data_IF_874762270714
#
_entry.id   IF_874762270714
#
_cell.length_a   1.000
_cell.length_b   1.000
_cell.length_c   1.000
_cell.angle_alpha   90.00
_cell.angle_beta   90.00
_cell.angle_gamma   90.00
#
_symmetry.space_group_name_H-M   'P 1'
#
loop_
_entity.id
_entity.type
_entity.pdbx_description
1 polymer ?
#
# COMPACT_ATOMS: atom_id res chain seq x y z
N UNK A 1 2.22 47.93 6.67
CA UNK A 1 1.90 46.19 7.61
C UNK A 1 3.15 45.90 8.01
N UNK A 2 3.47 45.40 9.42
CA UNK A 2 4.28 44.44 10.29
C UNK A 2 3.97 43.10 10.43
N UNK A 3 5.17 42.62 9.80
CA UNK A 3 5.50 41.53 9.80
C UNK A 3 6.23 41.03 11.03
N UNK A 4 5.70 40.22 11.97
CA UNK A 4 6.93 39.59 13.11
C UNK A 4 8.42 38.73 12.18
N UNK A 5 9.45 39.15 12.91
CA UNK A 5 10.54 38.17 12.00
C UNK A 5 10.50 36.46 12.20
N UNK A 6 9.49 36.00 12.71
CA UNK A 6 9.77 34.94 12.76
C UNK A 6 8.06 34.23 11.99
N UNK A 7 7.44 35.07 10.87
CA UNK A 7 7.03 34.79 9.95
C UNK A 7 7.17 33.39 8.74
N UNK A 8 5.90 32.95 8.49
CA UNK A 8 6.30 31.26 7.89
C UNK A 8 6.56 32.21 6.23
N UNK A 9 6.23 33.39 6.13
CA UNK A 9 6.19 33.87 4.86
C UNK A 9 6.41 35.35 4.89
N UNK A 10 7.09 36.03 3.86
CA UNK A 10 7.78 37.89 3.78
C UNK A 10 6.40 37.98 2.68
N UNK A 11 6.40 39.41 2.95
CA UNK A 11 6.08 40.09 2.04
C UNK A 11 7.07 40.78 1.75
N UNK A 12 7.43 41.14 -0.01
CA UNK A 12 7.76 42.54 -0.84
C UNK A 12 7.28 43.21 -1.17
N UNK A 13 7.49 44.57 -0.79
CA UNK A 13 7.30 45.59 -2.16
C UNK A 13 8.20 46.09 -3.06
N UNK A 14 7.91 46.56 -4.03
CA UNK A 14 8.63 46.94 -5.27
C UNK A 14 8.91 48.33 -4.97
N UNK A 15 10.14 48.80 -5.04
CA UNK A 15 10.68 50.43 -5.04
C UNK A 15 9.95 50.58 -6.08
N UNK A 16 8.08 51.84 -6.63
CA UNK A 16 8.20 52.57 -7.88
C UNK A 16 7.86 53.38 -6.80
N UNK A 17 8.65 55.02 -7.31
CA UNK A 17 8.45 56.25 -6.20
C UNK A 17 6.97 56.69 -7.03
N UNK A 18 6.08 56.35 -7.40
CA UNK A 18 4.83 56.69 -7.67
C UNK A 18 3.80 56.61 -6.40
N UNK A 19 3.40 57.70 -6.07
CA UNK A 19 2.28 57.83 -4.94
C UNK A 19 1.29 57.89 -5.34
N UNK A 20 0.56 56.53 -5.45
CA UNK A 20 -0.70 55.96 -5.78
C UNK A 20 -1.18 55.42 -4.55
N UNK A 21 -1.97 55.64 -3.87
CA UNK A 21 -2.26 54.41 -2.44
C UNK A 21 -2.85 53.27 -2.50
N UNK A 22 -3.08 52.72 -3.66
CA UNK A 22 -3.39 51.37 -4.23
C UNK A 22 -2.56 50.87 -5.14
N UNK A 23 -1.50 50.36 -4.39
CA UNK A 23 -0.75 49.31 -6.13
C UNK A 23 -0.63 48.33 -5.17
N UNK A 24 -1.59 47.12 -5.39
CA UNK A 24 -2.14 45.89 -4.75
C UNK A 24 -1.02 45.07 -6.05
N UNK A 25 -0.75 45.62 -6.75
CA UNK A 25 -0.06 45.12 -8.50
C UNK A 25 1.53 44.30 -8.44
N UNK A 26 1.95 45.31 -7.20
CA UNK A 26 3.40 45.03 -6.59
C UNK A 26 3.88 43.93 -5.55
N UNK A 27 3.31 43.45 -5.14
CA UNK A 27 2.87 42.84 -3.78
C UNK A 27 3.70 41.08 -3.98
N UNK A 28 4.84 40.81 -3.28
CA UNK A 28 5.17 39.45 -3.77
C UNK A 28 5.13 38.70 -2.44
N UNK A 29 4.56 37.27 -2.21
CA UNK A 29 4.02 36.93 -1.54
C UNK A 29 5.20 35.89 -1.10
N UNK A 30 6.45 35.47 -0.27
CA UNK A 30 7.51 34.34 -0.58
C UNK A 30 7.48 33.82 0.83
N UNK A 31 7.48 32.21 0.18
CA UNK A 31 7.83 31.31 1.84
C UNK A 31 9.33 31.48 2.26
N UNK A 32 9.29 31.27 4.01
CA UNK A 32 10.54 31.55 4.91
C UNK A 32 10.80 29.72 5.40
N UNK A 33 10.30 29.32 5.48
CA UNK A 33 9.85 27.92 6.21
C UNK A 33 8.20 26.96 5.92
N UNK A 34 8.77 25.86 5.94
CA UNK A 34 7.37 25.15 5.97
C UNK A 34 6.79 25.03 7.01
N UNK A 35 5.18 25.14 7.06
CA UNK A 35 4.15 25.28 7.97
C UNK A 35 2.76 25.69 7.19
N UNK A 36 1.51 25.69 8.02
CA UNK A 36 0.58 26.70 7.91
C UNK A 36 0.79 28.39 8.71
N UNK A 37 0.12 28.90 7.83
CA UNK A 37 -0.08 30.19 8.26
C UNK A 37 -1.35 30.67 8.23
N UNK A 38 -2.12 31.87 8.36
CA UNK A 38 -3.34 32.37 8.46
C UNK A 38 -2.80 33.94 7.67
N UNK A 39 -3.06 34.72 6.62
CA UNK A 39 -3.46 35.58 5.91
C UNK A 39 -4.40 36.47 5.84
N UNK A 40 -4.35 37.29 6.55
CA UNK A 40 -5.74 38.50 6.37
C UNK A 40 -4.92 39.50 5.83
N UNK A 41 -6.24 40.05 4.86
CA UNK A 41 -6.15 40.94 3.88
C UNK A 41 -6.86 42.47 4.05
N UNK A 42 -6.36 43.69 4.42
CA UNK A 42 -6.97 44.54 4.96
C UNK A 42 -7.21 45.82 3.95
N UNK A 43 -8.29 46.16 3.92
CA UNK A 43 -8.23 47.26 2.81
C UNK A 43 -8.09 48.74 3.69
N UNK A 44 -7.54 49.20 3.27
CA UNK A 44 -6.83 50.91 3.96
C UNK A 44 -6.32 50.40 5.52
N UNK A 45 -5.81 49.13 5.78
CA UNK A 45 -5.48 48.39 6.83
C UNK A 45 -6.32 48.66 7.67
N UNK A 46 -7.29 48.74 7.81
CA UNK A 46 -8.53 49.10 8.89
C UNK A 46 -9.59 47.94 8.50
N UNK A 47 -10.07 47.90 7.10
CA UNK A 47 -11.41 47.00 6.76
C UNK A 47 -10.75 45.45 6.50
N UNK A 48 -11.33 44.44 6.79
CA UNK A 48 -10.68 43.18 6.17
C UNK A 48 -11.45 42.69 5.35
N UNK A 49 -11.04 42.44 4.23
CA UNK A 49 -11.69 41.94 2.77
C UNK A 49 -11.48 40.44 2.92
N UNK A 50 -10.18 40.11 3.07
CA UNK A 50 -10.63 38.60 3.17
C UNK A 50 -9.35 38.11 4.16
N UNK A 51 -9.61 36.28 4.44
CA UNK A 51 -8.81 35.61 5.45
C UNK A 51 -8.45 34.58 4.36
N UNK A 52 -7.27 34.05 4.82
CA UNK A 52 -6.89 32.76 3.55
C UNK A 52 -6.10 31.96 4.27
N UNK A 53 -6.17 30.91 4.68
CA UNK A 53 -5.07 29.68 4.71
C UNK A 53 -4.02 29.34 3.38
N UNK A 54 -2.45 29.46 4.23
CA UNK A 54 -1.57 29.38 3.30
C UNK A 54 -0.74 28.57 4.15
N UNK A 55 -0.43 27.29 3.21
CA UNK A 55 0.44 25.63 3.32
C UNK A 55 1.47 25.99 2.67
N UNK A 56 2.75 25.88 3.33
CA UNK A 56 3.95 25.81 2.41
C UNK A 56 4.78 24.78 2.94
N UNK A 57 4.45 23.97 1.72
CA UNK A 57 5.07 22.32 1.50
C UNK A 57 5.97 22.58 1.39
N UNK A 58 7.48 21.45 1.90
CA UNK A 58 8.33 21.05 1.44
C UNK A 58 8.49 20.73 -0.11
N UNK A 59 9.52 21.47 -0.90
CA UNK A 59 9.89 21.24 -2.04
C UNK A 59 10.87 20.18 -2.31
N UNK A 60 10.13 18.62 -2.56
CA UNK A 60 11.07 17.70 -2.37
C UNK A 60 11.53 17.55 -4.38
N UNK A 61 12.60 17.44 -4.14
CA UNK A 61 13.35 17.07 -5.26
C UNK A 61 13.29 15.55 -5.70
N UNK A 62 12.68 14.97 -6.66
CA UNK A 62 13.43 13.47 -7.20
C UNK A 62 14.14 13.47 -8.50
N UNK A 63 14.38 12.29 -8.90
CA UNK A 63 15.32 12.02 -10.23
C UNK A 63 14.53 11.26 -10.83
N UNK A 64 13.25 11.61 -11.36
CA UNK A 64 12.40 10.83 -12.70
C UNK A 64 13.31 9.79 -13.14
N UNK A 65 12.61 8.49 -13.62
CA UNK A 65 13.19 7.47 -14.15
C UNK A 65 12.40 7.15 -15.01
N UNK A 66 12.67 5.55 -15.73
CA UNK A 66 12.07 5.30 -16.35
C UNK A 66 12.66 3.89 -17.11
N UNK A 67 13.42 3.33 -16.05
CA UNK A 67 14.26 2.12 -16.60
C UNK A 67 13.09 1.32 -15.92
N UNK A 68 13.49 -0.17 -16.88
CA UNK A 68 13.03 -1.29 -16.66
C UNK A 68 14.00 -2.15 -15.83
N UNK A 69 12.95 -2.18 -14.67
CA UNK A 69 13.64 -3.61 -13.64
C UNK A 69 12.73 -4.76 -13.39
N UNK A 70 13.63 -5.69 -13.42
CA UNK A 70 13.11 -6.69 -12.68
C UNK A 70 13.02 -7.28 -10.95
N UNK A 71 11.78 -7.37 -11.01
CA UNK A 71 11.68 -8.06 -9.63
C UNK A 71 11.35 -9.20 -9.54
N UNK A 72 11.97 -9.90 -8.30
CA UNK A 72 11.48 -11.30 -8.56
C UNK A 72 11.41 -11.92 -6.84
N UNK A 73 10.20 -11.92 -6.75
CA UNK A 73 9.40 -12.54 -5.16
C UNK A 73 9.75 -14.01 -5.04
N UNK A 74 10.65 -14.62 -4.47
CA UNK A 74 11.11 -15.62 -3.98
C UNK A 74 10.19 -15.51 -2.30
N UNK A 75 9.12 -16.46 -1.82
CA UNK A 75 8.11 -17.26 -0.71
C UNK A 75 8.82 -18.34 -0.19
N UNK A 76 9.55 -19.33 -1.29
CA UNK A 76 9.97 -20.43 -0.83
C UNK A 76 8.79 -21.70 -0.37
N UNK A 77 7.58 -21.21 -0.99
CA UNK A 77 6.24 -21.78 -0.63
C UNK A 77 4.96 -21.21 -1.22
N UNK A 78 4.08 -21.39 -1.11
CA UNK A 78 2.58 -20.73 -0.92
C UNK A 78 2.44 -19.66 -0.39
N UNK A 79 1.79 -18.40 -0.72
CA UNK A 79 1.55 -17.32 -0.20
C UNK A 79 -0.11 -17.56 0.08
N UNK A 80 -0.73 -17.45 1.42
CA UNK A 80 -2.23 -17.40 1.39
C UNK A 80 -3.01 -15.73 1.12
N UNK A 81 -3.11 -15.40 0.13
CA UNK A 81 -3.59 -14.14 0.18
C UNK A 81 -5.19 -13.83 0.86
N UNK A 82 -6.37 -14.72 0.75
CA UNK A 82 -7.28 -15.08 1.59
C UNK A 82 -8.20 -16.26 1.87
N UNK A 83 -8.94 -16.45 2.69
CA UNK A 83 -9.63 -17.62 3.04
C UNK A 83 -10.84 -17.75 2.58
N UNK A 84 -11.78 -18.10 2.10
CA UNK A 84 -12.90 -18.42 2.10
C UNK A 84 -14.07 -19.47 2.15
N UNK A 85 -15.14 -19.90 1.80
CA UNK A 85 -16.27 -21.17 1.43
C UNK A 85 -15.79 -21.56 0.37
N UNK A 86 -15.86 -23.34 0.62
CA UNK A 86 -16.19 -23.93 -1.03
C UNK A 86 -17.19 -24.10 -0.94
N UNK A 87 -18.41 -24.06 -2.21
CA UNK A 87 -19.63 -24.96 -2.53
C UNK A 87 -19.29 -26.09 -3.06
N UNK A 88 -19.92 -27.01 -2.10
CA UNK A 88 -19.80 -28.66 -2.24
C UNK A 88 -20.67 -29.08 -3.29
N UNK A 89 -21.16 -30.45 -3.68
CA UNK A 89 -21.77 -30.59 -4.65
C UNK A 89 -23.31 -30.53 -3.80
N UNK A 90 -23.60 -30.77 -2.74
CA UNK A 90 -24.96 -30.26 -2.60
C UNK A 90 -25.10 -28.50 -1.99
N UNK A 91 -24.25 -28.17 -2.64
CA UNK A 91 -24.87 -26.36 -3.20
C UNK A 91 -24.99 -25.77 -1.85
N UNK A 92 -23.62 -26.39 -0.49
CA UNK A 92 -23.78 -25.76 0.87
C UNK A 92 -22.40 -24.74 0.54
N UNK A 93 -22.28 -23.74 1.30
CA UNK A 93 -21.02 -23.28 1.86
C UNK A 93 -20.70 -23.59 2.77
N UNK A 94 -19.17 -24.58 2.63
CA UNK A 94 -18.12 -25.30 3.36
C UNK A 94 -17.22 -24.57 4.02
N UNK A 95 -16.70 -23.58 4.74
CA UNK A 95 -15.70 -23.24 5.27
C UNK A 95 -14.86 -24.29 6.43
N UNK A 96 -13.83 -24.27 5.54
CA UNK A 96 -12.43 -25.57 5.95
C UNK A 96 -11.43 -25.27 6.95
N UNK A 97 -11.48 -23.99 7.39
CA UNK A 97 -10.39 -23.71 8.53
C UNK A 97 -11.28 -22.46 9.58
N UNK A 98 -11.00 -23.23 10.66
CA UNK A 98 -11.82 -22.33 11.67
C UNK A 98 -10.70 -21.30 12.24
N UNK A 99 -11.83 -20.11 12.42
CA UNK A 99 -10.87 -18.61 13.09
C UNK A 99 -9.41 -19.12 13.46
N UNK A 100 -8.23 -18.23 12.95
CA UNK A 100 -6.96 -18.50 13.81
C UNK A 100 -5.99 -19.50 13.09
N UNK A 101 -6.77 -20.77 11.98
CA UNK A 101 -5.99 -21.73 12.08
C UNK A 101 -5.09 -21.40 10.81
N UNK A 102 -5.49 -21.48 9.74
CA UNK A 102 -4.65 -20.85 8.70
C UNK A 102 -4.88 -19.54 8.81
N UNK A 103 -4.76 -18.28 8.26
CA UNK A 103 -5.01 -17.39 7.91
C UNK A 103 -4.22 -16.38 6.59
N UNK A 104 -4.77 -15.33 6.21
CA UNK A 104 -4.00 -14.50 5.16
C UNK A 104 -2.25 -14.16 5.49
N UNK A 105 -1.64 -14.08 5.20
CA UNK A 105 0.08 -14.05 5.54
C UNK A 105 0.50 -15.01 5.20
N UNK A 106 -0.34 -16.45 6.16
CA UNK A 106 0.79 -17.65 6.07
C UNK A 106 1.26 -17.80 4.96
N UNK A 107 2.56 -18.72 4.73
CA UNK A 107 3.21 -19.44 3.71
C UNK A 107 3.46 -20.81 4.06
N UNK A 108 2.47 -21.95 3.12
CA UNK A 108 2.30 -23.06 3.21
C UNK A 108 3.82 -23.62 3.09
N UNK A 109 4.46 -24.23 3.68
CA UNK A 109 5.58 -25.13 3.11
C UNK A 109 5.32 -26.65 3.57
N UNK A 110 4.63 -27.14 3.74
CA UNK A 110 4.25 -28.61 3.55
C UNK A 110 2.67 -29.47 3.73
N UNK A 111 2.61 -30.35 2.73
CA UNK A 111 1.33 -30.87 2.97
C UNK A 111 1.58 -31.95 3.33
N UNK A 112 0.96 -32.70 4.47
CA UNK A 112 1.25 -34.79 4.55
C UNK A 112 2.99 -34.87 4.47
N UNK A 113 3.60 -34.08 5.31
CA UNK A 113 5.06 -33.63 4.91
C UNK A 113 5.86 -34.04 3.66
N UNK A 114 5.34 -33.71 2.56
CA UNK A 114 5.75 -33.20 0.98
C UNK A 114 6.07 -31.80 1.14
N UNK A 115 7.20 -31.25 0.56
CA UNK A 115 7.27 -30.05 0.46
C UNK A 115 6.60 -28.96 -0.62
N UNK A 116 5.68 -27.85 -0.43
CA UNK A 116 5.01 -27.43 -1.41
C UNK A 116 5.35 -26.18 -1.71
N UNK A 117 6.11 -25.89 -3.23
CA UNK A 117 6.84 -25.18 -3.72
C UNK A 117 5.97 -24.29 -4.84
N UNK A 118 5.08 -24.74 -5.28
CA UNK A 118 4.80 -24.08 -5.92
C UNK A 118 2.51 -24.15 -6.25
N UNK A 119 2.13 -23.03 -6.29
CA UNK A 119 0.33 -23.10 -6.89
C UNK A 119 0.26 -24.96 -7.38
N UNK A 120 0.84 -25.14 -8.42
CA UNK A 120 0.74 -26.46 -8.94
C UNK A 120 1.15 -27.62 -7.97
N UNK A 121 2.14 -27.76 -7.44
CA UNK A 121 2.53 -28.96 -5.85
C UNK A 121 1.20 -29.04 -5.06
N UNK A 122 0.30 -27.42 -5.00
CA UNK A 122 -0.56 -27.51 -3.46
C UNK A 122 -2.22 -28.57 -4.19
N UNK A 123 -2.25 -27.84 -5.97
CA UNK A 123 -3.09 -28.40 -6.68
C UNK A 123 -3.40 -29.90 -6.96
N UNK A 124 -2.49 -30.16 -6.89
CA UNK A 124 -1.43 -31.84 -7.23
C UNK A 124 -1.72 -32.51 -5.57
N UNK A 125 -1.69 -32.08 -4.50
CA UNK A 125 -1.61 -33.00 -3.22
C UNK A 125 -2.99 -32.68 -3.07
N UNK A 126 -3.64 -32.27 -3.05
CA UNK A 126 -5.29 -31.41 -3.16
C UNK A 126 -6.16 -32.18 -3.29
N UNK A 127 -5.60 -32.49 -4.61
CA UNK A 127 -6.65 -33.20 -5.86
C UNK A 127 -5.83 -35.12 -5.36
N UNK A 128 -4.56 -35.27 -4.95
CA UNK A 128 -4.12 -36.47 -5.03
C UNK A 128 -5.08 -37.22 -3.59
N UNK A 129 -4.97 -36.25 -2.80
CA UNK A 129 -5.65 -36.33 -1.62
C UNK A 129 -7.16 -37.42 -1.52
N UNK A 130 -8.02 -37.01 -2.59
CA UNK A 130 -9.40 -37.73 -2.83
C UNK A 130 -10.28 -37.67 -2.06
N UNK A 131 -9.79 -36.31 -1.16
CA UNK A 131 -10.93 -35.88 -0.07
C UNK A 131 -10.60 -36.47 1.43
N UNK A 132 -9.72 -37.00 1.38
CA UNK A 132 -8.82 -37.68 2.78
C UNK A 132 -8.57 -36.15 3.91
N UNK A 133 -8.53 -36.15 4.99
CA UNK A 133 -7.96 -35.37 6.01
C UNK A 133 -6.34 -35.82 5.66
N UNK A 134 -5.89 -33.78 5.67
CA UNK A 134 -4.64 -33.65 4.80
C UNK A 134 -3.90 -32.89 6.05
N UNK A 135 -2.49 -32.93 6.41
CA UNK A 135 -1.84 -31.97 7.09
C UNK A 135 -1.23 -30.86 6.86
N UNK A 136 -1.56 -29.54 7.32
CA UNK A 136 -1.00 -28.41 6.56
C UNK A 136 0.08 -27.59 7.75
N UNK A 137 1.11 -27.73 6.94
CA UNK A 137 2.65 -26.95 7.95
C UNK A 137 2.66 -25.72 7.41
N UNK A 138 2.17 -24.62 7.92
CA UNK A 138 2.26 -22.95 7.27
C UNK A 138 3.08 -22.31 8.02
N UNK A 139 3.91 -21.31 7.39
CA UNK A 139 5.10 -20.12 8.32
C UNK A 139 3.61 -18.74 8.64
N UNK A 140 4.03 -18.47 10.10
CA UNK A 140 3.60 -17.25 10.01
C UNK A 140 4.64 -16.48 10.95
N UNK A 141 5.00 -15.26 9.88
CA UNK A 141 6.40 -14.31 10.80
C UNK A 141 7.12 -15.95 10.48
N UNK A 142 8.09 -15.71 11.79
CA UNK A 142 8.70 -16.46 12.52
C UNK A 142 8.09 -18.33 13.07
N UNK A 143 7.17 -18.06 13.07
CA UNK A 143 6.70 -19.46 13.73
C UNK A 143 5.94 -20.39 12.93
N UNK A 144 5.95 -21.54 12.99
CA UNK A 144 5.43 -23.06 12.08
C UNK A 144 3.81 -23.02 12.85
N UNK A 145 2.94 -22.65 12.14
CA UNK A 145 1.25 -23.15 12.23
C UNK A 145 1.39 -24.55 11.61
N UNK A 146 0.65 -25.62 12.25
CA UNK A 146 -0.25 -26.78 12.01
C UNK A 146 -1.82 -26.50 11.58
N UNK A 147 -2.32 -27.41 10.65
CA UNK A 147 -3.59 -27.11 10.97
C UNK A 147 -4.23 -28.70 10.16
N UNK A 148 -4.95 -29.47 10.26
CA UNK A 148 -5.86 -30.47 9.78
C UNK A 148 -6.70 -29.86 8.90
N UNK A 149 -6.77 -30.35 7.95
CA UNK A 149 -8.36 -29.90 6.92
C UNK A 149 -8.87 -31.29 5.84
N UNK A 150 -9.69 -31.41 5.49
CA UNK A 150 -10.40 -32.34 4.80
C UNK A 150 -10.96 -31.58 3.18
N UNK A 151 -10.33 -31.28 2.36
CA UNK A 151 -10.55 -31.05 1.44
C UNK A 151 -12.17 -31.67 0.57
N UNK A 152 -12.63 -30.30 0.12
CA UNK A 152 -14.53 -30.55 -0.46
C UNK A 152 -14.15 -30.95 -1.84
N UNK A 153 -15.14 -31.38 -2.05
CA UNK A 153 -15.75 -31.50 -4.01
C UNK A 153 -16.16 -30.35 -4.04
N UNK A 154 -16.06 -29.39 -5.19
CA UNK A 154 -16.06 -28.30 -5.74
C UNK A 154 -17.70 -28.60 -6.46
N UNK A 155 -18.39 -27.88 -6.54
CA UNK A 155 -19.46 -28.20 -7.35
C UNK A 155 -19.24 -27.55 -8.74
N UNK A 156 -18.38 -26.06 -9.06
CA UNK A 156 -18.48 -25.77 -9.73
C UNK A 156 -17.70 -26.15 -11.01
N UNK A 157 -16.25 -26.69 -10.40
CA UNK A 157 -15.61 -27.60 -11.57
C UNK A 157 -15.25 -28.77 -11.26
N UNK A 158 -16.02 -29.62 -9.93
CA UNK A 158 -15.64 -31.10 -9.93
C UNK A 158 -14.17 -31.08 -9.21
N UNK A 159 -13.36 -30.70 -8.77
CA UNK A 159 -12.27 -30.91 -7.81
C UNK A 159 -11.87 -30.64 -6.55
N UNK A 160 -11.31 -31.15 -6.18
CA UNK A 160 -10.87 -30.81 -4.36
C UNK A 160 -10.05 -29.66 -4.09
N UNK A 161 -10.69 -28.63 -3.22
CA UNK A 161 -10.60 -27.57 -2.66
C UNK A 161 -10.61 -27.11 -1.32
N UNK A 162 -9.56 -26.05 -1.12
CA UNK A 162 -9.66 -25.82 0.72
C UNK A 162 -10.08 -24.60 0.51
N UNK A 163 -10.70 -23.87 -0.30
CA UNK A 163 -11.19 -22.64 -0.40
C UNK A 163 -9.87 -21.60 0.02
N UNK A 164 -8.46 -21.73 -0.42
CA UNK A 164 -7.62 -21.08 -0.55
C UNK A 164 -7.35 -20.19 -1.31
N UNK A 165 -7.17 -18.30 -1.47
CA UNK A 165 -6.71 -17.60 -2.68
C UNK A 165 -5.35 -17.41 -2.22
N UNK A 166 -4.47 -18.07 -3.03
CA UNK A 166 -3.03 -18.39 -2.82
C UNK A 166 -2.00 -17.85 -3.97
N UNK A 167 -0.67 -17.81 -3.87
CA UNK A 167 0.62 -17.19 -5.08
C UNK A 167 1.36 -17.65 -4.26
N UNK A 168 2.39 -18.36 -5.03
CA UNK A 168 4.21 -18.70 -4.73
C UNK A 168 4.60 -17.68 -5.78
N UNK A 169 6.02 -17.80 -5.63
CA UNK A 169 6.65 -17.14 -6.29
C UNK A 169 7.11 -16.43 -7.34
N UNK A 170 6.61 -15.03 -7.63
CA UNK A 170 5.89 -14.44 -8.91
C UNK A 170 7.65 -13.45 -9.41
N UNK A 171 7.93 -12.95 -10.53
CA UNK A 171 8.57 -12.39 -11.74
C UNK A 171 8.10 -11.26 -11.94
N UNK A 172 8.34 -10.42 -12.08
CA UNK A 172 7.83 -9.34 -13.07
C UNK A 172 8.58 -8.17 -13.68
N UNK A 173 8.20 -7.86 -14.40
CA UNK A 173 9.04 -6.27 -15.15
C UNK A 173 8.33 -5.47 -14.74
N UNK A 174 9.05 -4.13 -13.98
CA UNK A 174 8.31 -3.05 -13.84
C UNK A 174 9.28 -1.80 -14.31
N UNK A 175 8.69 -0.42 -14.06
CA UNK A 175 9.45 0.60 -14.28
C UNK A 175 10.01 1.32 -12.62
N UNK A 176 11.37 1.57 -12.54
CA UNK A 176 11.94 2.65 -11.86
C UNK A 176 11.34 3.90 -11.81
N UNK A 177 10.02 4.24 -10.76
CA UNK A 177 9.59 5.70 -11.26
C UNK A 177 10.59 6.62 -10.90
N UNK A 178 10.91 6.62 -9.94
CA UNK A 178 12.01 7.92 -9.16
C UNK A 178 13.10 7.41 -8.46
N UNK A 179 14.16 7.97 -8.33
CA UNK A 179 14.70 8.22 -7.31
C UNK A 179 15.07 9.49 -6.38
N UNK A 180 14.97 9.44 -4.90
CA UNK A 180 15.31 10.37 -4.24
C UNK A 180 16.73 10.36 -3.34
N UNK A 181 17.86 11.31 -4.15
CA UNK A 181 18.83 11.18 -4.17
C UNK A 181 19.30 11.62 -2.12
N UNK A 182 18.39 12.37 -1.67
CA UNK A 182 18.42 12.90 -0.43
C UNK A 182 18.05 11.97 0.70
N UNK A 183 16.95 10.79 0.55
CA UNK A 183 16.34 9.78 1.48
C UNK A 183 16.95 8.47 0.81
N UNK A 184 17.41 8.11 -0.44
CA UNK A 184 17.88 6.83 -1.05
C UNK A 184 16.20 5.93 -1.50
N UNK A 185 15.52 6.44 -1.21
CA UNK A 185 14.31 5.78 -1.80
C UNK A 185 13.98 5.99 -2.92
N UNK A 186 13.28 4.70 -3.27
CA UNK A 186 12.61 4.88 -4.96
C UNK A 186 11.33 3.63 -5.32
#
# INVERSE_FOLDING_TARGET
MKLNENSIIKILESDDHSKSVFNVGNTSIEPTSTGETEIRFDLFGILPVKTTNVRVLDNRKVLVSGNSIGVHLNIGGVLILAVSTVNDTEGKNVSLFPEESIIKGDIIRKINNIDVKSVEDLKKIVKDSSGNEISIIAQRGDQLVTSKVTPVLSKEDQEYKLGLWVRDASAGIGTLTFYDSQTNWY
#
